data_IF_950564573100
#
_entry.id   IF_950564573100
#
_cell.length_a   1.000
_cell.length_b   1.000
_cell.length_c   1.000
_cell.angle_alpha   90.00
_cell.angle_beta   90.00
_cell.angle_gamma   90.00
#
_symmetry.space_group_name_H-M   'P 1'
#
loop_
_entity.id
_entity.type
_entity.pdbx_description
1 polymer ?
#
# COMPACT_ATOMS: atom_id res chain seq x y z
N UNK A 1 31.12 20.22 -30.89
CA UNK A 1 31.28 19.18 -30.13
C UNK A 1 30.03 19.05 -29.52
N UNK A 2 29.07 18.38 -30.31
CA UNK A 2 27.67 17.93 -29.65
C UNK A 2 27.54 16.71 -28.34
N UNK A 3 27.48 16.87 -27.02
CA UNK A 3 27.27 15.75 -26.57
C UNK A 3 26.06 14.66 -26.79
N UNK A 4 26.56 13.48 -27.33
CA UNK A 4 25.36 12.90 -27.07
C UNK A 4 24.61 12.17 -26.46
N UNK A 5 23.45 12.85 -26.56
CA UNK A 5 22.24 12.53 -25.86
C UNK A 5 22.14 11.03 -25.27
N UNK A 6 22.39 10.52 -23.95
CA UNK A 6 21.87 9.64 -23.56
C UNK A 6 20.72 8.77 -23.84
N UNK A 7 20.23 7.75 -24.85
CA UNK A 7 19.20 7.58 -24.79
C UNK A 7 18.82 6.28 -23.92
N UNK A 8 18.05 6.79 -22.99
CA UNK A 8 17.22 5.94 -21.85
C UNK A 8 16.61 5.27 -22.24
N UNK A 9 17.63 3.76 -22.71
CA UNK A 9 16.82 2.47 -23.56
C UNK A 9 15.70 1.75 -22.25
N UNK A 10 15.24 2.46 -21.47
CA UNK A 10 14.30 1.35 -20.26
C UNK A 10 13.53 1.17 -21.09
N UNK A 11 12.96 -0.13 -20.94
CA UNK A 11 11.91 -0.59 -21.47
C UNK A 11 10.83 0.11 -20.96
N UNK A 12 9.60 -0.30 -22.12
CA UNK A 12 8.13 0.50 -21.55
C UNK A 12 6.93 -0.60 -20.80
N UNK A 13 6.47 -0.50 -20.15
CA UNK A 13 5.98 -1.35 -18.85
C UNK A 13 4.37 -1.68 -19.42
N UNK A 14 3.57 -2.14 -20.18
CA UNK A 14 2.27 -2.46 -19.71
C UNK A 14 1.54 -3.01 -18.58
N UNK A 15 1.45 -1.87 -17.72
CA UNK A 15 0.55 -2.85 -16.82
C UNK A 15 -1.31 -2.96 -17.32
N UNK A 16 -1.70 -4.01 -16.70
CA UNK A 16 -3.36 -4.37 -17.18
C UNK A 16 -3.82 -4.54 -15.51
N UNK A 17 -4.48 -3.37 -15.53
CA UNK A 17 -5.07 -3.07 -14.13
C UNK A 17 -4.86 -2.27 -13.64
N UNK A 18 -5.88 -1.13 -12.89
CA UNK A 18 -5.50 -0.43 -12.07
C UNK A 18 -6.27 -0.56 -10.81
N UNK A 19 -6.19 -1.71 -10.57
CA UNK A 19 -6.26 -2.07 -8.86
C UNK A 19 -5.12 -1.21 -7.70
N UNK A 20 -4.16 -1.98 -7.11
CA UNK A 20 -3.88 -1.64 -5.62
C UNK A 20 -2.40 -1.98 -6.16
N UNK A 21 -1.85 -3.05 -6.67
CA UNK A 21 -1.29 -4.00 -7.18
C UNK A 21 -0.28 -2.74 -8.12
N UNK A 22 -1.75 -2.64 -9.59
CA UNK A 22 -1.29 -2.35 -10.71
C UNK A 22 -0.72 -0.61 -10.64
N UNK A 23 -1.34 0.40 -9.68
CA UNK A 23 -1.13 1.45 -9.52
C UNK A 23 -0.03 1.48 -8.53
N UNK A 24 0.56 0.52 -7.27
CA UNK A 24 1.44 0.79 -6.80
C UNK A 24 2.88 0.06 -7.82
N UNK A 25 2.56 -0.56 -8.62
CA UNK A 25 4.11 -0.41 -9.28
C UNK A 25 4.14 0.54 -10.69
N UNK A 26 3.23 1.04 -10.87
CA UNK A 26 2.85 2.35 -11.45
C UNK A 26 3.95 3.45 -11.04
N UNK A 27 3.43 3.65 -9.67
CA UNK A 27 3.82 4.76 -8.67
C UNK A 27 5.48 4.49 -8.54
N UNK A 28 6.15 3.12 -8.62
CA UNK A 28 7.28 2.89 -8.22
C UNK A 28 8.33 2.95 -9.56
N UNK A 29 7.86 2.99 -10.89
CA UNK A 29 8.09 3.05 -12.20
C UNK A 29 8.25 4.71 -12.11
N UNK A 30 7.58 5.17 -12.16
CA UNK A 30 7.17 6.63 -11.60
C UNK A 30 8.58 7.21 -11.08
N UNK A 31 8.39 7.20 -10.04
CA UNK A 31 9.83 7.45 -9.23
C UNK A 31 11.21 6.33 -9.40
N UNK A 32 11.67 5.94 -10.76
CA UNK A 32 12.43 5.35 -11.20
C UNK A 32 12.63 5.67 -12.59
N UNK A 33 12.15 6.77 -13.00
CA UNK A 33 11.78 6.99 -14.27
C UNK A 33 12.30 5.80 -15.14
N UNK A 34 10.95 4.92 -15.24
CA UNK A 34 10.78 4.09 -16.47
C UNK A 34 9.32 4.25 -16.93
N UNK A 35 9.41 4.21 -18.30
CA UNK A 35 8.20 4.68 -19.01
C UNK A 35 7.45 3.50 -18.69
N UNK A 36 6.07 3.56 -18.68
CA UNK A 36 4.84 2.85 -18.58
C UNK A 36 3.42 3.64 -19.16
N UNK A 37 2.61 2.60 -18.85
CA UNK A 37 1.24 2.60 -19.34
C UNK A 37 0.14 1.88 -18.42
N UNK A 38 -0.76 2.04 -17.90
CA UNK A 38 -1.72 1.71 -16.89
C UNK A 38 -3.11 1.71 -18.13
N UNK A 39 -3.84 0.41 -17.98
CA UNK A 39 -5.31 -0.10 -18.85
C UNK A 39 -5.97 -0.40 -17.93
N UNK A 40 -7.17 -0.05 -17.30
CA UNK A 40 -8.01 -0.65 -16.49
C UNK A 40 -9.75 -0.42 -17.31
N UNK A 41 -10.22 -1.47 -17.45
CA UNK A 41 -11.51 -1.74 -17.38
C UNK A 41 -12.20 -0.88 -17.11
N UNK A 42 -12.72 -0.96 -16.01
CA UNK A 42 -13.40 -0.06 -15.14
C UNK A 42 -13.64 1.47 -15.51
N UNK A 43 -14.30 2.08 -15.49
CA UNK A 43 -14.28 3.46 -16.13
C UNK A 43 -14.09 4.41 -15.06
N UNK A 44 -14.89 4.08 -13.65
CA UNK A 44 -14.94 4.72 -12.41
C UNK A 44 -13.80 4.05 -11.63
N UNK A 45 -13.32 4.61 -10.20
CA UNK A 45 -13.52 4.34 -9.05
C UNK A 45 -14.71 3.56 -8.27
N UNK A 46 -14.99 2.10 -8.46
CA UNK A 46 -16.07 1.55 -6.95
C UNK A 46 -15.23 1.58 -5.91
N UNK A 47 -16.06 1.97 -4.97
CA UNK A 47 -15.66 1.14 -3.42
C UNK A 47 -16.24 -0.15 -3.41
N UNK A 48 -15.32 -0.89 -3.19
CA UNK A 48 -16.10 -2.04 -2.72
C UNK A 48 -16.65 -2.60 -1.20
N UNK A 49 -16.34 -0.97 -0.38
CA UNK A 49 -17.14 -1.34 1.10
C UNK A 49 -16.35 -2.25 1.67
N UNK A 50 -15.28 -2.52 1.82
CA UNK A 50 -14.26 -3.07 2.60
C UNK A 50 -13.66 -2.82 3.11
N UNK A 51 -13.31 -2.92 4.41
CA UNK A 51 -11.91 -2.51 4.99
C UNK A 51 -10.90 -2.62 5.06
N UNK A 52 -9.15 -2.62 4.09
CA UNK A 52 -8.35 -3.39 4.56
C UNK A 52 -7.08 -2.53 5.46
N UNK A 53 -6.38 -3.89 5.87
CA UNK A 53 -5.21 -3.58 6.70
C UNK A 53 -4.16 -3.84 6.09
N UNK A 54 -3.55 -2.60 6.40
CA UNK A 54 -1.54 -2.65 6.12
C UNK A 54 -1.05 -2.89 7.47
N UNK A 55 -0.23 -3.74 6.94
CA UNK A 55 0.55 -4.38 7.99
C UNK A 55 1.75 -3.34 8.05
N UNK A 56 3.01 -3.62 8.88
CA UNK A 56 4.56 -2.61 9.17
C UNK A 56 5.24 -2.81 7.98
N UNK A 57 5.49 -3.81 7.08
CA UNK A 57 6.31 -4.41 6.43
C UNK A 57 5.66 -3.46 4.96
N UNK A 58 4.71 -2.70 4.49
CA UNK A 58 4.41 -1.97 3.85
C UNK A 58 4.37 -0.33 3.85
N UNK A 59 4.20 -0.06 5.10
CA UNK A 59 4.54 0.97 5.37
C UNK A 59 6.05 1.81 5.17
N UNK A 60 6.98 1.36 5.09
CA UNK A 60 8.44 2.14 4.41
C UNK A 60 7.84 2.37 3.31
N UNK A 61 7.06 1.31 2.50
CA UNK A 61 7.12 1.80 1.01
C UNK A 61 6.30 2.63 0.51
N UNK A 62 5.17 2.97 1.49
CA UNK A 62 4.53 4.37 1.24
C UNK A 62 5.23 5.76 1.33
N UNK A 63 6.24 5.77 2.55
CA UNK A 63 7.28 6.56 2.89
C UNK A 63 8.07 6.86 1.78
N UNK A 64 8.49 6.02 1.22
CA UNK A 64 9.55 5.80 0.09
C UNK A 64 8.89 7.09 -1.71
N UNK A 65 7.23 6.65 -1.30
CA UNK A 65 6.38 7.26 -2.18
C UNK A 65 6.21 8.58 -2.01
N UNK A 66 6.60 9.01 -0.69
CA UNK A 66 6.28 9.97 -0.18
C UNK A 66 4.35 10.20 0.55
N UNK A 67 3.43 9.40 0.47
CA UNK A 67 2.40 9.27 0.97
C UNK A 67 1.82 8.61 2.12
N UNK A 68 2.75 8.42 2.68
CA UNK A 68 2.88 8.02 4.22
C UNK A 68 1.72 8.98 5.12
N UNK A 69 2.41 10.19 5.43
CA UNK A 69 1.46 10.98 6.18
C UNK A 69 -0.35 10.66 6.01
N UNK A 70 -0.54 11.36 4.30
CA UNK A 70 -1.60 10.95 3.83
C UNK A 70 -2.53 9.83 4.23
N UNK A 71 -1.57 8.90 4.18
CA UNK A 71 -2.06 7.20 4.53
C UNK A 71 -2.36 7.20 5.96
N UNK A 72 -1.75 8.21 6.97
CA UNK A 72 -2.06 8.21 8.10
C UNK A 72 -3.41 8.65 8.60
N UNK A 73 -3.54 10.31 7.86
CA UNK A 73 -4.67 10.71 8.01
C UNK A 73 -5.55 10.06 7.67
N UNK A 74 -5.96 9.08 6.61
CA UNK A 74 -7.01 8.33 6.20
C UNK A 74 -7.10 7.15 7.17
N UNK A 75 -6.35 6.78 7.32
CA UNK A 75 -6.21 4.97 8.18
C UNK A 75 -6.79 5.22 9.51
N UNK A 76 -7.36 3.84 10.23
CA UNK A 76 -7.32 3.70 11.52
C UNK A 76 -6.38 3.17 11.97
N UNK A 77 -5.72 2.88 12.80
CA UNK A 77 -4.77 2.31 14.10
C UNK A 77 -5.36 1.31 14.20
N UNK A 78 -4.83 0.04 14.34
CA UNK A 78 -5.46 -1.03 14.70
C UNK A 78 -4.76 -1.68 15.59
N UNK A 79 -4.91 -1.24 16.99
CA UNK A 79 -4.56 -1.91 18.07
C UNK A 79 -4.52 -3.46 18.67
N UNK A 80 -5.27 -3.18 18.54
CA UNK A 80 -5.97 -4.90 19.53
C UNK A 80 -7.21 -5.67 18.13
N UNK A 81 -7.33 -6.91 17.99
CA UNK A 81 -7.85 -8.00 17.44
C UNK A 81 -8.79 -8.62 18.65
N UNK A 82 -9.97 -8.78 19.11
CA UNK A 82 -10.14 -9.55 20.17
C UNK A 82 -10.82 -10.45 19.13
N UNK A 83 -10.65 -12.10 19.78
CA UNK A 83 -11.64 -13.02 18.89
C UNK A 83 -12.59 -13.12 20.05
N UNK A 84 -13.60 -13.74 19.73
CA UNK A 84 -15.41 -13.81 20.48
C UNK A 84 -15.60 -14.96 20.03
N UNK A 85 -15.68 -15.94 21.35
CA UNK A 85 -16.31 -17.10 21.08
C UNK A 85 -18.10 -16.76 20.96
N UNK A 86 -19.01 -18.36 21.12
CA UNK A 86 -20.41 -18.51 20.50
C UNK A 86 -20.88 -17.39 21.87
N UNK A 87 -20.50 -17.52 22.99
CA UNK A 87 -21.23 -16.64 24.18
C UNK A 87 -20.61 -15.18 24.33
N UNK A 88 -20.05 -14.67 23.08
CA UNK A 88 -19.29 -13.47 23.68
C UNK A 88 -18.64 -13.58 24.36
N UNK A 89 -17.89 -14.27 25.26
CA UNK A 89 -16.51 -14.08 26.04
C UNK A 89 -15.44 -14.34 24.75
N UNK A 90 -14.45 -13.71 25.33
CA UNK A 90 -12.53 -13.69 24.78
C UNK A 90 -12.32 -14.67 24.79
N UNK A 91 -11.77 -14.91 23.65
CA UNK A 91 -10.90 -16.61 23.28
C UNK A 91 -9.89 -16.06 23.34
N UNK A 92 -8.95 -17.04 24.08
CA UNK A 92 -7.61 -16.69 24.43
C UNK A 92 -6.57 -16.28 23.03
N UNK A 93 -5.75 -15.56 23.47
CA UNK A 93 -4.97 -14.88 24.88
C UNK A 93 -6.24 -14.25 25.35
N UNK A 94 -6.02 -14.00 27.00
CA UNK A 94 -6.78 -13.12 27.72
C UNK A 94 -5.96 -11.48 27.40
N UNK A 95 -5.36 -11.68 26.48
CA UNK A 95 -4.55 -10.62 26.06
C UNK A 95 -4.82 -10.56 24.41
N UNK A 96 -6.26 -9.27 23.81
CA UNK A 96 -5.99 -9.54 22.53
C UNK A 96 -4.43 -9.28 21.80
N UNK A 97 -4.52 -9.64 20.46
CA UNK A 97 -2.95 -9.32 19.81
C UNK A 97 -3.11 -7.86 19.72
N UNK A 98 -1.92 -7.68 20.42
CA UNK A 98 -1.32 -6.27 20.81
C UNK A 98 -0.19 -5.88 19.54
N UNK A 99 -0.70 -4.97 18.83
CA UNK A 99 0.00 -4.21 17.55
C UNK A 99 0.15 -3.27 17.74
N UNK A 100 0.03 -2.18 18.85
CA UNK A 100 0.57 -0.92 19.83
C UNK A 100 2.18 -1.05 18.85
N UNK A 101 2.69 0.05 18.69
CA UNK A 101 4.14 -0.07 18.59
C UNK A 101 5.17 -0.37 19.82
N UNK A 102 6.11 -1.21 20.03
CA UNK A 102 6.93 -1.39 21.16
C UNK A 102 7.64 0.13 21.69
N UNK A 103 7.22 1.27 22.42
CA UNK A 103 7.68 1.38 22.77
C UNK A 103 8.96 1.25 23.49
N UNK A 104 10.20 1.75 22.85
CA UNK A 104 11.53 1.68 23.54
C UNK A 104 11.66 2.30 24.30
N UNK A 105 11.40 1.76 25.92
CA UNK A 105 11.61 2.78 27.39
C UNK A 105 13.32 3.24 27.39
#
# INVERSE_FOLDING_TARGET
>A
MTTPVATSDKPTVLIVGAGLGGLMLGALLEKSNVPYAIFERSTTLKPLGSAMAVGPTLLPIFQQLGIYEEFLTIGKYLTHIPGFGESNEILYPKRPTDFRPIEEL
#
